data_IF_133161445073
#
_entry.id   IF_133161445073
#
_cell.length_a   1.000
_cell.length_b   1.000
_cell.length_c   1.000
_cell.angle_alpha   90.00
_cell.angle_beta   90.00
_cell.angle_gamma   90.00
#
_symmetry.space_group_name_H-M   'P 1'
#
loop_
_entity.id
_entity.type
_entity.pdbx_description
1 polymer ?
#
# COMPACT_ATOMS: atom_id res chain seq x y z
N UNK A 1 14.18 15.79 -11.71
CA UNK A 1 12.74 15.50 -11.30
C UNK A 1 13.11 15.15 -9.55
N UNK A 2 11.96 15.90 -8.53
CA UNK A 2 12.22 15.54 -7.55
C UNK A 2 11.59 14.06 -7.07
N UNK A 3 12.76 13.31 -6.42
CA UNK A 3 12.78 12.34 -5.75
C UNK A 3 11.29 11.93 -4.90
N UNK A 4 10.58 12.85 -4.62
CA UNK A 4 9.17 12.65 -3.51
C UNK A 4 8.28 12.62 -4.65
N UNK A 5 8.17 13.33 -5.55
CA UNK A 5 7.16 13.10 -6.72
C UNK A 5 7.26 11.33 -6.95
N UNK A 6 8.89 10.96 -7.39
CA UNK A 6 8.46 9.52 -7.35
C UNK A 6 8.42 8.37 -6.56
N UNK A 7 9.12 8.99 -5.66
CA UNK A 7 8.57 7.86 -4.19
C UNK A 7 7.52 7.80 -3.77
N UNK A 8 6.54 8.82 -3.80
CA UNK A 8 5.11 9.06 -3.62
C UNK A 8 4.44 7.40 -4.53
N UNK A 9 5.11 8.36 -5.86
CA UNK A 9 4.29 6.98 -7.17
C UNK A 9 4.73 5.55 -6.77
N UNK A 10 5.84 5.32 -6.43
CA UNK A 10 6.76 4.40 -6.29
C UNK A 10 5.90 3.82 -4.75
N UNK A 11 5.51 4.37 -3.69
CA UNK A 11 4.64 3.59 -2.84
C UNK A 11 3.26 3.18 -2.90
N UNK A 12 2.40 3.98 -4.23
CA UNK A 12 1.66 3.58 -4.40
C UNK A 12 1.39 2.73 -5.23
N UNK A 13 2.47 2.54 -6.04
CA UNK A 13 2.34 0.89 -6.77
C UNK A 13 2.72 0.26 -5.77
N UNK A 14 3.50 -0.04 -4.80
CA UNK A 14 4.03 -1.40 -4.01
C UNK A 14 2.49 -1.26 -3.00
N UNK A 15 1.68 -0.23 -2.71
CA UNK A 15 0.35 -0.79 -2.19
C UNK A 15 -0.92 -1.45 -3.10
N UNK A 16 -0.91 -1.21 -4.35
CA UNK A 16 -1.63 -1.24 -4.78
C UNK A 16 -1.21 -3.13 -5.63
N UNK A 17 -0.14 -3.49 -5.68
CA UNK A 17 0.32 -4.55 -5.83
C UNK A 17 0.31 -5.82 -4.54
N UNK A 18 0.36 -5.18 -3.41
CA UNK A 18 -0.18 -6.10 -2.64
C UNK A 18 -1.76 -6.38 -2.27
N UNK A 19 -2.73 -5.17 -2.28
CA UNK A 19 -3.93 -5.29 -2.51
C UNK A 19 -4.17 -6.50 -3.37
N UNK A 20 -3.65 -6.15 -4.78
CA UNK A 20 -3.91 -7.50 -6.26
C UNK A 20 -3.45 -8.56 -5.47
N UNK A 21 -2.37 -9.13 -5.12
CA UNK A 21 -1.86 -10.20 -4.34
C UNK A 21 -2.51 -10.99 -3.43
N UNK A 22 -3.05 -9.64 -2.41
CA UNK A 22 -4.04 -10.36 -1.05
C UNK A 22 -5.33 -11.02 -2.20
N UNK A 23 -6.10 -10.54 -2.78
CA UNK A 23 -7.29 -10.39 -3.53
C UNK A 23 -7.46 -11.42 -4.74
N UNK A 24 -6.40 -11.42 -5.49
CA UNK A 24 -6.36 -12.78 -6.71
C UNK A 24 -5.01 -13.52 -6.28
N UNK A 25 -5.06 -14.25 -7.25
CA UNK A 25 -3.88 -15.53 -7.27
C UNK A 25 -2.81 -15.25 -8.07
N UNK A 26 -3.30 -14.27 -9.01
CA UNK A 26 -2.29 -13.64 -10.31
C UNK A 26 -3.28 -12.15 -10.75
N UNK A 27 -3.55 -12.30 -12.21
CA UNK A 27 -3.75 -10.85 -12.70
C UNK A 27 -5.06 -10.58 -12.17
N UNK A 28 -5.07 -9.75 -11.71
CA UNK A 28 -6.86 -8.94 -11.67
C UNK A 28 -7.49 -9.39 -12.62
N UNK A 29 -8.92 -10.00 -12.37
CA UNK A 29 -9.94 -10.23 -12.85
C UNK A 29 -9.77 -11.44 -14.12
N UNK A 30 -8.63 -11.53 -14.19
CA UNK A 30 -7.58 -12.83 -15.34
C UNK A 30 -7.84 -13.85 -14.09
N UNK A 31 -7.57 -13.97 -12.78
CA UNK A 31 -7.35 -15.06 -11.75
C UNK A 31 -8.42 -15.04 -10.77
N UNK A 32 -8.63 -16.37 -10.47
CA UNK A 32 -9.87 -16.42 -9.20
C UNK A 32 -8.71 -15.50 -8.09
N UNK A 33 -10.22 -15.13 -7.73
CA UNK A 33 -10.14 -14.48 -6.34
C UNK A 33 -9.40 -15.44 -4.93
N UNK A 34 -8.65 -14.77 -4.27
CA UNK A 34 -8.47 -15.83 -2.73
C UNK A 34 -9.79 -15.93 -2.10
N UNK A 35 -10.33 -17.22 -1.29
CA UNK A 35 -10.58 -17.01 -0.55
C UNK A 35 -9.93 -16.74 0.99
N UNK A 36 -10.35 -15.67 1.72
CA UNK A 36 -9.77 -15.30 2.84
C UNK A 36 -10.83 -15.18 4.20
N UNK A 37 -9.90 -15.18 5.22
CA UNK A 37 -10.72 -15.21 6.61
C UNK A 37 -11.06 -13.85 7.46
N UNK A 38 -11.86 -13.65 7.67
CA UNK A 38 -11.93 -11.86 8.76
C UNK A 38 -10.56 -11.09 8.99
N UNK A 39 -10.20 -12.62 9.93
CA UNK A 39 -9.03 -12.24 10.39
C UNK A 39 -7.40 -11.71 9.52
N UNK A 40 -7.64 -12.82 8.57
CA UNK A 40 -6.79 -12.56 7.64
C UNK A 40 -6.73 -10.72 7.03
N UNK A 41 -8.08 -10.48 6.20
CA UNK A 41 -8.34 -8.96 6.32
C UNK A 41 -7.97 -8.14 7.00
N UNK A 42 -8.65 -8.24 8.48
CA UNK A 42 -8.41 -7.11 9.18
C UNK A 42 -6.89 -7.44 9.86
N UNK A 43 -5.80 -8.07 9.60
CA UNK A 43 -4.64 -8.05 9.94
C UNK A 43 -3.92 -7.10 8.34
N UNK A 44 -3.95 -7.72 7.00
CA UNK A 44 -3.98 -7.26 6.07
C UNK A 44 -4.11 -5.32 6.25
N UNK A 45 -4.99 -5.04 6.42
CA UNK A 45 -5.73 -3.70 6.64
C UNK A 45 -4.90 -2.65 7.67
N UNK A 46 -4.88 -3.60 8.70
CA UNK A 46 -3.85 -3.08 9.83
C UNK A 46 -2.71 -2.92 9.14
N UNK A 47 -2.25 -3.50 8.53
CA UNK A 47 -0.74 -3.52 7.57
C UNK A 47 -0.94 -2.49 6.84
N UNK A 48 -2.22 -2.29 6.11
CA UNK A 48 -1.74 -1.20 5.17
C UNK A 48 -2.13 0.12 5.31
N UNK A 49 -2.88 0.31 6.62
CA UNK A 49 -2.83 1.49 7.40
C UNK A 49 -1.67 1.77 7.91
N UNK A 50 -0.97 1.59 8.52
CA UNK A 50 0.45 1.78 8.99
C UNK A 50 1.51 2.04 7.89
N UNK A 51 1.54 1.34 7.12
CA UNK A 51 2.58 1.66 6.04
C UNK A 51 2.54 3.02 5.17
N UNK A 52 0.85 2.98 4.80
CA UNK A 52 0.37 5.01 4.60
C UNK A 52 0.68 5.50 5.77
N UNK A 53 0.60 5.23 6.79
CA UNK A 53 1.02 6.25 7.92
C UNK A 53 2.53 6.74 8.00
N UNK A 54 3.14 5.22 7.65
CA UNK A 54 4.46 5.54 7.90
C UNK A 54 5.34 6.45 6.53
N UNK A 55 4.58 5.86 5.44
CA UNK A 55 5.31 6.68 4.29
C UNK A 55 4.10 8.29 3.96
N UNK A 56 3.38 8.49 4.70
CA UNK A 56 3.08 10.26 4.75
C UNK A 56 4.03 10.65 5.73
N UNK A 57 4.16 10.15 7.09
CA UNK A 57 4.96 11.06 8.14
C UNK A 57 6.45 11.41 7.30
N UNK A 58 6.74 10.22 6.68
CA UNK A 58 8.39 10.27 5.98
C UNK A 58 8.21 11.05 4.85
N UNK A 59 7.20 11.46 3.59
CA UNK A 59 7.10 12.07 3.25
C UNK A 59 6.56 13.53 3.69
N UNK A 60 5.72 13.81 4.91
CA UNK A 60 5.81 15.04 5.47
C UNK A 60 7.08 15.70 5.50
N UNK A 61 7.55 14.87 6.71
CA UNK A 61 9.00 15.33 7.24
C UNK A 61 10.09 15.75 5.81
N UNK A 62 10.11 15.03 4.73
CA UNK A 62 10.98 15.84 3.68
C UNK A 62 10.53 16.52 3.24
N UNK A 63 9.32 17.35 3.27
CA UNK A 63 8.62 18.32 2.60
C UNK A 63 8.31 19.28 4.14
N UNK A 64 8.98 19.49 5.26
CA UNK A 64 8.72 20.27 6.63
C UNK A 64 7.58 20.62 6.42
N UNK A 65 6.84 19.31 6.44
CA UNK A 65 5.08 19.48 7.12
C UNK A 65 4.65 19.35 8.55
N UNK A 66 5.75 18.74 8.66
CA UNK A 66 5.77 18.09 9.94
C UNK A 66 6.41 19.31 10.97
N UNK A 67 5.43 20.25 11.53
CA UNK A 67 6.32 21.45 12.71
C UNK A 67 6.28 20.76 14.38
#
# INVERSE_FOLDING_TARGET
MSSVQRDMVEGYEEIAKEIQDFLWEGKPEKSPKKERTKEELEEFLEGLRTECWDNYNTGARSLGWDR
#
